data_IF_686777734747
#
_entry.id   IF_686777734747
#
_cell.length_a   1.000
_cell.length_b   1.000
_cell.length_c   1.000
_cell.angle_alpha   90.00
_cell.angle_beta   90.00
_cell.angle_gamma   90.00
#
_symmetry.space_group_name_H-M   'P 1'
#
loop_
_entity.id
_entity.type
_entity.pdbx_description
1 polymer ?
#
# COMPACT_ATOMS: atom_id res chain seq x y z
N UNK A 1 0.61 8.93 36.03
CA UNK A 1 -0.59 9.47 35.42
C UNK A 1 -0.15 8.94 34.14
N UNK A 2 -1.00 7.94 33.45
CA UNK A 2 -0.79 7.35 32.04
C UNK A 2 -0.91 8.41 30.91
N UNK A 3 0.27 8.42 30.03
CA UNK A 3 0.20 9.64 28.80
C UNK A 3 -1.39 9.21 28.23
N UNK A 4 -1.96 8.15 28.16
CA UNK A 4 -2.80 8.54 27.18
C UNK A 4 -4.74 7.86 28.40
N UNK A 5 -5.42 8.40 28.73
CA UNK A 5 -6.42 7.88 29.69
C UNK A 5 -7.72 7.01 29.24
N UNK A 6 -8.06 6.85 29.99
CA UNK A 6 -9.52 5.96 29.48
C UNK A 6 -10.59 7.41 28.84
N UNK A 7 -10.59 8.39 29.77
CA UNK A 7 -11.05 9.73 28.77
C UNK A 7 -10.93 9.94 27.66
N UNK A 8 -9.63 9.83 27.22
CA UNK A 8 -9.23 10.06 25.51
C UNK A 8 -9.19 9.64 25.19
N UNK A 9 -9.62 8.05 25.25
CA UNK A 9 -10.26 7.07 24.37
C UNK A 9 -11.63 6.69 23.79
N UNK A 10 -12.72 7.00 24.85
CA UNK A 10 -13.50 7.65 24.83
C UNK A 10 -14.09 8.65 23.70
N UNK A 11 -13.05 9.74 24.15
CA UNK A 11 -13.42 10.96 23.26
C UNK A 11 -13.14 10.23 21.63
N UNK A 12 -11.80 9.66 21.46
CA UNK A 12 -11.73 8.91 20.04
C UNK A 12 -12.89 7.92 20.10
N UNK A 13 -13.47 7.30 20.90
CA UNK A 13 -14.49 6.54 20.38
C UNK A 13 -15.68 6.77 20.00
N UNK A 14 -15.90 8.28 20.32
CA UNK A 14 -17.23 8.44 20.21
C UNK A 14 -18.09 9.54 18.66
N UNK A 15 -17.29 9.07 18.28
CA UNK A 15 -17.18 9.38 16.24
C UNK A 15 -17.33 8.26 14.99
N UNK A 16 -17.13 7.15 15.50
CA UNK A 16 -17.09 6.16 14.25
C UNK A 16 -18.05 6.07 13.07
N UNK A 17 -18.95 6.92 13.08
CA UNK A 17 -19.97 7.25 11.98
C UNK A 17 -20.21 8.69 11.56
N UNK A 18 -19.19 9.51 12.13
CA UNK A 18 -19.18 10.22 12.00
C UNK A 18 -18.91 11.06 10.34
N UNK A 19 -19.62 12.23 9.87
CA UNK A 19 -19.62 12.57 8.59
C UNK A 19 -18.40 13.58 8.37
N UNK A 20 -17.98 13.65 6.92
CA UNK A 20 -16.36 13.53 6.93
C UNK A 20 -16.40 15.49 7.02
N UNK A 21 -17.12 15.99 7.72
CA UNK A 21 -17.02 17.59 8.24
C UNK A 21 -17.12 17.29 9.88
N UNK A 22 -17.02 16.37 10.21
CA UNK A 22 -17.46 16.15 12.06
C UNK A 22 -16.25 17.16 12.49
N UNK A 23 -15.01 16.80 12.51
CA UNK A 23 -13.90 17.88 12.79
C UNK A 23 -14.09 18.88 13.23
N UNK A 24 -14.59 19.84 12.40
CA UNK A 24 -14.66 20.91 12.10
C UNK A 24 -16.04 21.74 12.74
N UNK A 25 -17.25 20.75 12.46
CA UNK A 25 -18.25 21.26 12.46
C UNK A 25 -19.02 20.81 13.77
N UNK A 26 -18.69 19.35 14.34
CA UNK A 26 -19.00 18.69 15.42
C UNK A 26 -18.23 18.34 16.66
N UNK A 27 -17.06 18.39 16.68
CA UNK A 27 -16.12 18.44 18.01
C UNK A 27 -15.58 19.26 18.90
N UNK A 28 -15.96 19.21 19.83
CA UNK A 28 -15.48 20.61 20.78
C UNK A 28 -14.15 20.70 20.81
N UNK A 29 -13.85 22.05 20.95
CA UNK A 29 -12.32 22.21 21.25
C UNK A 29 -11.85 21.41 21.89
N UNK A 30 -12.24 20.89 23.40
CA UNK A 30 -11.54 19.94 24.21
C UNK A 30 -11.22 18.77 23.67
N UNK A 31 -12.31 18.32 22.78
CA UNK A 31 -12.32 16.90 22.09
C UNK A 31 -10.86 16.92 21.08
N UNK A 32 -11.04 18.23 20.43
CA UNK A 32 -9.67 18.61 19.02
C UNK A 32 -8.25 18.13 20.33
N UNK A 33 -8.34 18.97 21.26
CA UNK A 33 -6.98 18.89 22.01
C UNK A 33 -6.90 17.65 22.34
N UNK A 34 -8.15 17.02 22.95
CA UNK A 34 -7.36 15.22 23.23
C UNK A 34 -6.70 14.35 22.07
N UNK A 35 -7.90 14.84 20.95
CA UNK A 35 -7.00 14.22 19.80
C UNK A 35 -5.79 14.57 19.50
N UNK A 36 -5.24 15.88 19.82
CA UNK A 36 -3.86 16.30 19.44
C UNK A 36 -3.19 16.51 20.38
N UNK A 37 -3.37 15.93 21.85
CA UNK A 37 -2.44 15.14 23.21
C UNK A 37 -2.18 13.97 22.25
N UNK A 38 -3.47 13.23 22.43
CA UNK A 38 -3.47 11.98 22.10
C UNK A 38 -1.68 11.76 20.76
N UNK A 39 -2.24 12.26 19.53
CA UNK A 39 -1.22 11.90 18.56
C UNK A 39 0.19 12.66 18.69
N UNK A 40 1.01 13.74 19.61
CA UNK A 40 1.88 13.76 20.36
C UNK A 40 2.21 12.80 21.23
N UNK A 41 1.20 12.02 21.90
CA UNK A 41 1.99 11.34 22.93
C UNK A 41 2.41 10.10 22.08
N UNK A 42 1.42 9.71 21.11
CA UNK A 42 1.32 8.33 20.21
C UNK A 42 3.11 9.17 19.41
N UNK A 43 3.43 9.67 19.23
CA UNK A 43 4.73 10.48 18.33
C UNK A 43 5.76 10.16 18.94
N UNK A 44 5.82 10.91 20.48
CA UNK A 44 7.07 10.89 21.45
C UNK A 44 7.41 9.69 21.48
N UNK A 45 6.26 8.84 22.01
CA UNK A 45 6.55 7.21 22.64
C UNK A 45 7.17 6.53 20.87
N UNK A 46 6.50 6.56 20.33
CA UNK A 46 7.82 6.03 18.86
C UNK A 46 8.55 6.33 18.67
N UNK A 47 8.85 7.65 18.48
CA UNK A 47 10.17 8.61 18.30
C UNK A 47 11.31 7.98 19.26
N UNK A 48 10.63 8.18 20.40
CA UNK A 48 11.99 7.84 21.75
C UNK A 48 12.36 6.37 21.84
N UNK A 49 11.11 5.59 21.02
CA UNK A 49 11.53 3.98 20.84
C UNK A 49 12.66 3.43 20.02
N UNK A 50 12.24 4.50 18.93
CA UNK A 50 12.88 3.88 17.51
C UNK A 50 14.37 4.69 18.12
N UNK A 51 14.58 5.65 18.52
CA UNK A 51 16.37 6.19 18.66
C UNK A 51 16.55 5.24 19.68
N UNK A 52 16.26 5.09 20.66
CA UNK A 52 16.93 3.98 21.29
C UNK A 52 17.11 2.18 20.75
N UNK A 53 16.37 2.08 19.51
CA UNK A 53 16.65 0.99 18.70
C UNK A 53 17.51 1.54 17.33
N UNK A 54 18.71 1.28 17.20
CA UNK A 54 19.13 1.34 15.53
C UNK A 54 20.15 0.31 15.46
N UNK A 55 19.71 -0.19 14.05
CA UNK A 55 20.08 0.04 12.83
C UNK A 55 19.03 -0.30 12.07
N UNK A 56 17.77 -0.48 11.72
CA UNK A 56 16.76 -1.52 11.01
C UNK A 56 15.29 -0.93 11.59
N UNK A 57 15.41 -0.26 12.38
CA UNK A 57 13.48 0.13 12.47
C UNK A 57 13.18 2.05 12.34
N UNK A 58 12.79 2.10 11.96
CA UNK A 58 11.83 3.64 11.52
C UNK A 58 10.52 3.97 12.39
N UNK A 59 10.16 5.25 12.98
CA UNK A 59 8.97 5.81 13.37
C UNK A 59 7.91 5.94 11.71
N UNK A 60 6.83 5.01 12.46
CA UNK A 60 5.57 5.85 11.50
C UNK A 60 4.54 6.26 12.27
N UNK A 61 4.12 7.75 12.18
CA UNK A 61 3.50 8.40 13.61
C UNK A 61 2.22 9.12 12.40
N UNK A 62 0.74 8.75 12.29
CA UNK A 62 -0.12 9.21 11.99
C UNK A 62 -0.26 10.12 10.91
N UNK A 63 0.10 9.90 10.01
CA UNK A 63 0.70 10.85 8.35
C UNK A 63 -0.07 11.59 8.30
N UNK A 64 -1.55 11.22 8.55
CA UNK A 64 -3.03 12.33 8.36
C UNK A 64 -3.25 12.93 8.86
N UNK A 65 -2.74 13.00 10.16
CA UNK A 65 -3.74 13.89 11.22
C UNK A 65 -2.85 15.46 11.15
N UNK A 66 -3.59 16.12 10.88
CA UNK A 66 -3.31 17.96 10.96
C UNK A 66 -4.00 18.39 12.34
N UNK A 67 -3.78 19.16 13.26
CA UNK A 67 -4.49 20.17 14.33
C UNK A 67 -5.68 20.62 13.38
N UNK A 68 -5.40 21.36 12.25
CA UNK A 68 -6.37 22.13 11.08
C UNK A 68 -7.59 21.19 11.03
N UNK A 69 -7.31 20.05 10.45
CA UNK A 69 -8.20 19.66 9.44
C UNK A 69 -8.13 17.74 10.36
N UNK A 70 -7.95 17.38 11.39
CA UNK A 70 -7.89 16.29 11.82
C UNK A 70 -7.46 14.74 10.96
N UNK A 71 -8.11 14.05 10.77
CA UNK A 71 -7.83 12.65 9.94
C UNK A 71 -8.32 12.47 8.86
N UNK A 72 -7.85 12.45 8.15
CA UNK A 72 -8.39 11.85 6.72
C UNK A 72 -10.01 13.12 6.03
N UNK A 73 -9.23 14.26 5.89
CA UNK A 73 -10.03 15.06 5.65
C UNK A 73 -11.51 15.74 6.67
N UNK A 74 -11.34 15.80 8.17
CA UNK A 74 -11.67 16.16 8.71
C UNK A 74 -13.42 15.19 9.05
N UNK A 75 -12.33 14.27 9.43
CA UNK A 75 -13.37 12.50 10.02
C UNK A 75 -12.55 12.34 10.83
N UNK A 76 -12.73 12.48 12.23
CA UNK A 76 -12.41 11.83 13.74
C UNK A 76 -12.59 10.14 13.53
N UNK A 77 -11.11 9.65 13.90
CA UNK A 77 -11.22 8.29 13.50
C UNK A 77 -9.79 7.75 14.52
N UNK A 78 -9.40 6.46 15.04
CA UNK A 78 -8.65 5.95 15.47
C UNK A 78 -7.24 7.01 14.85
N UNK A 79 -6.43 6.66 15.99
CA UNK A 79 -4.77 7.43 16.08
C UNK A 79 -4.29 6.28 16.71
N UNK A 80 -2.94 6.06 15.66
CA UNK A 80 -1.81 5.12 15.88
C UNK A 80 -0.73 5.57 15.49
N UNK A 81 0.14 4.82 16.02
CA UNK A 81 1.75 4.99 15.73
C UNK A 81 2.05 3.33 15.36
N UNK A 82 3.36 3.16 14.50
CA UNK A 82 4.32 1.88 13.73
C UNK A 82 5.62 1.98 14.01
N UNK A 83 6.22 1.24 14.64
CA UNK A 83 7.63 0.89 14.06
C UNK A 83 7.67 0.03 12.92
N UNK A 84 8.39 0.51 11.49
CA UNK A 84 8.32 -0.70 10.63
C UNK A 84 10.40 -0.59 10.22
N UNK A 85 10.51 -1.73 9.53
CA UNK A 85 11.76 -1.47 9.12
C UNK A 85 11.99 -0.67 7.68
N UNK A 86 13.54 0.18 8.41
CA UNK A 86 13.93 0.58 6.94
C UNK A 86 14.17 1.18 5.82
N UNK A 87 14.00 -0.59 5.61
CA UNK A 87 14.31 -1.42 3.78
C UNK A 87 12.62 -1.55 3.54
N UNK A 88 11.61 -1.41 4.81
CA UNK A 88 10.13 -1.85 4.48
C UNK A 88 9.18 -1.22 3.36
N UNK A 89 10.02 0.08 2.87
CA UNK A 89 9.01 0.37 1.99
C UNK A 89 8.99 -0.54 0.55
N UNK A 90 9.74 -1.23 0.65
CA UNK A 90 9.94 -2.71 -0.69
C UNK A 90 8.90 -3.45 0.06
N UNK A 91 8.32 -3.57 1.20
CA UNK A 91 7.54 -4.39 1.31
C UNK A 91 5.75 -3.43 2.14
N UNK A 92 5.31 -2.10 1.25
CA UNK A 92 4.67 -1.59 1.58
C UNK A 92 4.35 -0.97 3.34
N UNK A 93 5.80 -0.60 3.58
CA UNK A 93 6.02 -0.53 5.38
C UNK A 93 5.42 -1.75 6.19
N UNK A 94 5.35 -3.17 5.51
CA UNK A 94 5.32 -4.25 6.90
C UNK A 94 6.52 -5.22 6.97
N UNK A 95 6.69 -5.98 7.87
CA UNK A 95 5.87 -5.96 8.94
C UNK A 95 5.86 -4.60 9.84
N UNK A 96 4.62 -4.71 11.09
CA UNK A 96 4.99 -3.42 11.35
C UNK A 96 5.26 -3.66 13.28
N UNK A 97 4.81 -3.11 14.07
CA UNK A 97 5.11 -3.02 15.36
C UNK A 97 4.11 -1.51 15.57
N UNK A 98 2.95 -1.93 16.38
CA UNK A 98 1.89 -0.43 16.11
C UNK A 98 1.01 -0.72 17.66
N UNK A 99 1.23 0.57 17.85
CA UNK A 99 0.24 0.98 18.99
C UNK A 99 -0.92 2.05 18.19
N UNK A 100 -2.26 1.50 18.53
CA UNK A 100 -3.70 1.99 18.23
C UNK A 100 -4.24 2.53 19.82
N UNK A 101 -4.83 4.07 19.45
CA UNK A 101 -5.75 4.07 20.51
C UNK A 101 -7.27 4.59 19.95
N UNK A 102 -7.95 3.70 20.40
CA UNK A 102 -9.74 3.66 20.12
C UNK A 102 -10.42 3.88 21.03
N UNK A 103 -11.82 4.22 20.97
CA UNK A 103 -13.33 3.88 21.77
C UNK A 103 -13.10 2.79 22.14
N UNK A 104 -12.16 1.91 21.99
CA UNK A 104 -12.03 0.63 23.09
C UNK A 104 -11.29 0.26 23.94
N UNK A 105 -9.86 1.10 23.58
CA UNK A 105 -8.86 1.34 24.61
C UNK A 105 -7.61 1.60 23.94
N UNK A 106 -6.17 0.78 24.04
CA UNK A 106 -5.01 0.96 23.65
C UNK A 106 -4.79 -0.75 23.01
N UNK A 107 -4.52 -0.61 21.75
CA UNK A 107 -4.21 -2.32 21.39
C UNK A 107 -2.31 -1.87 21.05
N UNK A 108 -1.36 -2.75 21.21
CA UNK A 108 0.07 -2.76 20.87
C UNK A 108 0.14 -3.94 20.73
N UNK A 109 1.00 -4.22 19.29
CA UNK A 109 1.59 -5.23 18.96
C UNK A 109 2.25 -5.59 17.32
N UNK A 110 2.11 -6.89 16.79
CA UNK A 110 2.85 -6.48 15.76
C UNK A 110 1.57 -7.13 14.17
N UNK A 111 1.48 -6.46 13.64
CA UNK A 111 0.50 -6.74 12.59
C UNK A 111 1.99 -7.25 11.00
N UNK A 112 1.47 -8.48 10.74
CA UNK A 112 2.09 -9.02 9.33
C UNK A 112 1.96 -8.06 8.44
N UNK A 113 0.38 -8.21 7.59
CA UNK A 113 0.30 -7.34 7.05
C UNK A 113 -0.98 -6.47 6.82
N UNK A 114 -0.62 -5.72 7.43
CA UNK A 114 -1.91 -4.70 7.77
C UNK A 114 -1.57 -3.14 7.37
N UNK A 115 -1.35 -2.13 5.77
CA UNK A 115 -1.26 -1.29 5.83
C UNK A 115 -1.86 -0.06 6.26
N UNK A 116 -1.71 0.66 6.70
CA UNK A 116 -2.45 2.30 7.33
C UNK A 116 -3.24 2.90 6.50
N UNK A 117 -3.23 2.68 5.33
CA UNK A 117 -4.01 3.25 4.16
C UNK A 117 -5.45 2.29 3.97
N UNK A 118 -4.96 0.79 3.86
CA UNK A 118 -5.53 -0.43 3.78
C UNK A 118 -6.79 -0.41 3.97
N UNK A 119 -7.73 0.71 4.84
CA UNK A 119 -8.89 0.98 5.13
C UNK A 119 -9.72 2.26 4.01
N UNK A 120 -8.48 3.27 3.49
CA UNK A 120 -9.10 4.48 2.82
C UNK A 120 -8.84 4.25 1.16
N UNK A 121 -7.55 3.60 0.96
CA UNK A 121 -7.15 3.23 -0.17
C UNK A 121 -7.07 1.96 -0.79
N UNK A 122 -7.76 2.26 -2.30
CA UNK A 122 -8.16 0.94 -2.73
C UNK A 122 -6.91 0.45 -3.67
N UNK A 123 -6.30 1.37 -3.96
CA UNK A 123 -4.52 0.84 -4.63
C UNK A 123 -3.87 0.48 -3.41
N UNK A 124 -3.70 1.41 -2.66
CA UNK A 124 -2.83 0.24 -1.14
C UNK A 124 -3.34 -0.94 -0.94
N UNK A 125 -4.79 -0.89 -1.30
CA UNK A 125 -5.86 -2.52 -0.41
C UNK A 125 -5.62 -3.35 -1.57
N UNK A 126 -5.15 -3.34 -2.92
CA UNK A 126 -5.04 -3.99 -4.00
C UNK A 126 -3.38 -4.20 -4.05
N UNK A 127 -2.57 -3.48 -4.02
CA UNK A 127 -0.65 -3.73 -3.55
C UNK A 127 -0.85 -4.43 -2.33
N UNK A 128 -1.28 -4.09 -1.42
CA UNK A 128 -1.07 -5.25 -0.21
C UNK A 128 -1.46 -6.53 -0.40
N UNK A 129 -2.52 -6.97 -1.02
CA UNK A 129 -2.79 -8.37 -1.59
C UNK A 129 -1.89 -8.89 -2.78
N UNK A 130 -1.18 -8.03 -3.27
CA UNK A 130 -0.17 -8.41 -3.89
C UNK A 130 1.26 -9.18 -3.21
N UNK A 131 1.32 -8.19 -2.34
CA UNK A 131 2.44 -8.70 -1.50
C UNK A 131 2.63 -9.12 -0.58
N UNK A 132 1.44 -9.42 0.19
CA UNK A 132 1.26 -10.09 1.39
C UNK A 132 1.65 -12.06 1.39
N UNK A 133 1.77 -12.25 -0.45
CA UNK A 133 2.22 -13.64 -0.49
C UNK A 133 4.05 -13.86 -0.22
N UNK A 134 4.28 -12.93 -1.06
CA UNK A 134 5.74 -12.47 -0.77
C UNK A 134 6.03 -12.11 0.04
N UNK A 135 5.59 -11.71 1.20
CA UNK A 135 6.00 -11.30 2.52
C UNK A 135 5.73 -12.43 3.84
N UNK A 136 4.91 -13.09 3.34
CA UNK A 136 4.77 -14.03 4.43
C UNK A 136 5.79 -15.46 4.50
N UNK A 137 5.95 -15.55 2.96
CA UNK A 137 7.11 -16.36 2.63
C UNK A 137 8.53 -15.96 3.12
N UNK A 138 8.77 -14.75 3.73
CA UNK A 138 9.90 -14.05 4.40
C UNK A 138 10.07 -14.15 5.79
N UNK A 139 8.36 -14.60 6.37
CA UNK A 139 8.50 -15.33 8.15
C UNK A 139 9.30 -16.22 7.86
N UNK A 140 9.65 -16.52 9.11
CA UNK A 140 10.66 -18.01 9.18
C UNK A 140 9.84 -19.14 9.37
N UNK A 141 10.03 -20.65 9.00
CA UNK A 141 9.56 -21.40 9.64
C UNK A 141 9.02 -21.80 10.91
N UNK A 142 7.35 -22.08 11.12
CA UNK A 142 7.00 -22.15 12.30
C UNK A 142 7.40 -22.91 13.39
N UNK A 143 8.49 -23.47 13.26
CA UNK A 143 9.19 -24.70 13.83
C UNK A 143 10.73 -24.03 14.53
N UNK A 144 10.74 -22.88 13.59
CA UNK A 144 12.25 -22.68 13.95
C UNK A 144 12.68 -21.92 15.06
N UNK A 145 13.94 -21.77 15.32
CA UNK A 145 14.47 -21.41 16.77
C UNK A 145 14.22 -20.02 16.93
N UNK A 146 14.04 -19.08 16.29
CA UNK A 146 13.47 -17.67 16.17
C UNK A 146 12.20 -17.98 17.05
N UNK A 147 11.50 -18.25 16.44
CA UNK A 147 9.46 -18.65 17.00
C UNK A 147 9.51 -19.23 18.08
N UNK A 148 10.29 -20.49 18.27
CA UNK A 148 10.49 -20.70 19.51
C UNK A 148 10.89 -19.90 20.80
N UNK A 149 11.87 -19.44 20.43
CA UNK A 149 12.50 -17.98 21.28
C UNK A 149 11.24 -17.11 21.45
N UNK A 150 11.02 -16.69 20.24
CA UNK A 150 9.81 -15.63 20.43
C UNK A 150 8.60 -16.15 21.20
N UNK A 151 7.92 -17.94 20.71
CA UNK A 151 6.98 -18.25 22.10
C UNK A 151 7.57 -18.30 23.27
N UNK A 152 8.52 -18.90 23.70
CA UNK A 152 8.46 -18.77 25.21
C UNK A 152 8.54 -16.83 25.96
N UNK A 153 8.89 -16.03 25.30
CA UNK A 153 8.90 -14.82 25.89
C UNK A 153 7.92 -14.35 25.78
N UNK A 154 7.19 -14.77 24.86
CA UNK A 154 5.53 -14.52 24.76
C UNK A 154 4.52 -14.73 26.03
N UNK A 155 4.95 -16.54 26.35
CA UNK A 155 3.98 -16.73 27.05
C UNK A 155 4.65 -16.56 28.64
N UNK A 156 5.88 -16.26 28.90
CA UNK A 156 6.68 -15.62 30.06
C UNK A 156 5.60 -14.29 30.52
N UNK A 157 5.67 -13.01 29.41
CA UNK A 157 4.92 -12.28 29.57
C UNK A 157 3.51 -12.36 29.64
N UNK A 158 2.94 -13.08 29.00
CA UNK A 158 1.66 -13.51 29.16
C UNK A 158 0.62 -12.21 28.73
N UNK A 159 -0.87 -12.38 28.58
CA UNK A 159 -1.82 -11.50 27.69
C UNK A 159 -1.55 -11.37 26.18
N UNK A 160 -0.49 -12.02 25.84
CA UNK A 160 -0.55 -11.57 23.81
C UNK A 160 -1.76 -12.70 23.23
N UNK A 161 -2.15 -11.90 22.64
CA UNK A 161 -3.60 -13.01 21.33
C UNK A 161 -3.08 -13.02 19.74
N UNK A 162 -3.08 -14.22 19.39
CA UNK A 162 -2.86 -14.14 18.68
C UNK A 162 -4.35 -14.72 17.21
N UNK A 163 -4.61 -13.39 16.75
CA UNK A 163 -5.18 -13.24 16.17
C UNK A 163 -5.26 -13.39 14.33
N UNK A 164 -6.56 -13.74 13.66
CA UNK A 164 -6.57 -14.06 12.31
C UNK A 164 -6.81 -13.04 11.50
N UNK A 165 -7.59 -11.78 12.23
CA UNK A 165 -8.21 -10.46 11.97
C UNK A 165 -7.64 -9.71 13.49
N UNK A 166 -6.74 -8.27 12.72
CA UNK A 166 -7.23 -7.57 14.08
C UNK A 166 -7.88 -6.67 13.62
N UNK A 167 -8.12 -5.82 14.83
CA UNK A 167 -9.01 -4.89 15.58
C UNK A 167 -10.44 -5.75 15.46
N UNK A 168 -10.11 -6.86 15.46
CA UNK A 168 -11.52 -7.71 15.84
C UNK A 168 -11.50 -7.39 17.70
N UNK A 169 -13.56 -7.51 17.78
CA UNK A 169 -14.31 -7.15 19.03
C UNK A 169 -13.98 -7.98 20.34
N UNK A 170 -13.36 -9.43 19.31
CA UNK A 170 -13.31 -11.11 20.05
C UNK A 170 -11.90 -10.72 21.04
N UNK A 171 -11.79 -10.60 22.44
CA UNK A 171 -10.30 -10.78 22.68
C UNK A 171 -9.64 -11.69 22.95
N UNK A 172 -10.83 -12.88 22.72
CA UNK A 172 -10.07 -14.42 22.18
C UNK A 172 -8.99 -14.45 20.95
N UNK A 173 -8.14 -15.27 21.47
CA UNK A 173 -7.22 -16.17 20.30
C UNK A 173 -7.77 -16.86 19.05
N UNK A 174 -7.66 -16.67 18.11
CA UNK A 174 -7.83 -17.51 16.75
C UNK A 174 -6.81 -18.70 16.86
N UNK A 175 -5.72 -18.80 17.09
CA UNK A 175 -4.78 -19.56 17.43
C UNK A 175 -4.11 -19.73 19.36
N UNK A 176 -3.80 -21.33 19.24
CA UNK A 176 -3.06 -21.16 20.37
C UNK A 176 -1.46 -20.97 20.96
N UNK A 177 -0.44 -20.65 19.76
CA UNK A 177 0.44 -20.16 19.49
C UNK A 177 0.86 -19.43 18.75
N UNK A 178 1.75 -18.82 18.51
CA UNK A 178 3.00 -18.21 17.51
C UNK A 178 2.96 -19.17 16.46
N UNK A 179 3.70 -20.02 16.51
CA UNK A 179 3.63 -21.47 15.66
C UNK A 179 2.58 -21.87 14.85
N UNK A 180 1.06 -21.43 15.56
CA UNK A 180 0.32 -22.34 15.02
C UNK A 180 -0.18 -20.21 13.85
N UNK A 181 0.21 -19.58 14.50
CA UNK A 181 -0.37 -18.15 13.57
C UNK A 181 0.66 -18.41 12.58
N UNK A 182 1.96 -18.84 12.97
CA UNK A 182 2.98 -18.56 11.51
C UNK A 182 3.04 -19.93 10.81
N UNK A 183 2.43 -20.65 11.43
CA UNK A 183 1.71 -22.00 9.83
C UNK A 183 0.20 -21.84 9.46
N UNK A 184 -0.22 -21.08 9.64
CA UNK A 184 -1.23 -19.76 8.97
C UNK A 184 -0.64 -18.95 8.46
N UNK A 185 -0.34 -18.36 8.41
CA UNK A 185 0.59 -17.78 7.09
C UNK A 185 1.32 -18.03 6.46
N UNK A 186 1.93 -19.27 6.01
CA UNK A 186 2.42 -19.97 4.92
C UNK A 186 1.10 -21.03 4.68
N UNK A 187 0.28 -21.38 5.04
CA UNK A 187 -0.98 -21.67 4.22
C UNK A 187 -2.12 -20.59 2.89
N UNK A 188 -2.67 -21.24 2.17
CA UNK A 188 -3.32 -20.99 0.99
C UNK A 188 -4.03 -19.87 1.58
N UNK A 189 -5.03 -19.85 2.73
CA UNK A 189 -5.56 -19.48 3.27
C UNK A 189 -5.03 -18.03 4.23
N UNK A 190 -3.91 -17.96 4.89
CA UNK A 190 -3.05 -17.40 5.19
C UNK A 190 -2.60 -16.34 3.85
N UNK A 191 -1.97 -16.80 2.82
CA UNK A 191 -1.62 -15.93 1.76
C UNK A 191 -2.47 -15.39 0.98
N UNK A 192 -4.34 -15.92 1.24
CA UNK A 192 -5.10 -15.00 0.31
C UNK A 192 -5.87 -13.74 1.39
N UNK A 193 -5.66 -14.50 2.92
CA UNK A 193 -7.00 -13.80 3.58
C UNK A 193 -6.33 -12.72 4.56
N UNK A 194 -4.86 -13.24 4.86
CA UNK A 194 -4.33 -12.42 6.26
C UNK A 194 -4.39 -11.30 6.15
N UNK A 195 -4.89 -10.95 7.52
CA UNK A 195 -5.03 -9.86 8.18
C UNK A 195 -4.34 -9.85 9.74
N UNK A 196 -3.61 -10.96 10.36
CA UNK A 196 -3.52 -11.44 11.54
C UNK A 196 -2.64 -10.30 12.49
N UNK A 197 -2.23 -10.43 13.49
CA UNK A 197 -2.15 -9.66 14.64
C UNK A 197 -1.61 -10.88 15.57
N UNK A 198 -0.40 -10.36 16.53
CA UNK A 198 0.40 -10.84 17.69
C UNK A 198 -0.05 -9.36 18.52
N UNK A 199 -1.13 -9.51 18.99
CA UNK A 199 -1.30 -8.09 20.20
C UNK A 199 -1.79 -8.40 21.56
N UNK A 200 -1.59 -7.33 22.87
CA UNK A 200 -1.78 -7.19 23.58
C UNK A 200 -2.90 -6.10 23.28
N UNK A 201 -4.07 -6.05 24.42
CA UNK A 201 -4.65 -5.18 24.31
C UNK A 201 -5.41 -4.42 25.96
N UNK A 202 -5.41 -3.30 26.05
CA UNK A 202 -5.57 -2.64 27.41
C UNK A 202 -7.36 -2.02 27.12
N UNK A 203 -7.93 -2.33 27.81
CA UNK A 203 -9.75 -2.48 28.26
C UNK A 203 -9.66 -0.25 28.57
N UNK A 204 -10.52 -0.27 28.69
CA UNK A 204 -11.15 0.87 29.36
C UNK A 204 -10.62 1.57 31.29
N UNK A 205 -10.62 -0.03 31.39
CA UNK A 205 -10.44 0.09 33.43
C UNK A 205 -9.13 -0.02 33.62
N UNK A 206 -8.50 -0.51 32.71
CA UNK A 206 -7.13 -0.60 32.94
C UNK A 206 -6.06 0.33 32.16
N UNK A 207 -6.54 1.38 31.90
CA UNK A 207 -5.41 2.11 31.19
C UNK A 207 -5.30 3.23 32.16
N UNK A 208 -6.39 3.57 32.96
CA UNK A 208 -5.85 4.91 34.43
C UNK A 208 -5.11 3.77 35.48
N UNK A 209 -4.33 3.13 34.89
CA UNK A 209 -3.85 2.38 36.68
C UNK A 209 -2.44 3.35 36.23
N UNK A 210 -2.00 3.68 37.63
CA UNK A 210 -0.86 5.05 38.33
C UNK A 210 0.51 3.72 37.33
N UNK A 211 0.25 2.28 37.46
CA UNK A 211 1.46 1.58 37.51
C UNK A 211 2.11 1.88 35.55
N UNK A 212 1.14 1.84 34.97
CA UNK A 212 0.95 1.18 33.19
C UNK A 212 1.53 2.66 32.71
N UNK A 213 2.83 2.69 32.05
CA UNK A 213 3.47 3.53 31.11
C UNK A 213 3.20 3.07 29.89
N UNK A 214 2.63 3.62 28.56
CA UNK A 214 2.10 2.90 27.75
C UNK A 214 3.71 2.98 26.34
N UNK A 215 4.96 4.02 27.17
CA UNK A 215 5.98 4.33 26.73
C UNK A 215 6.64 2.63 26.81
N UNK A 216 6.66 2.66 28.50
CA UNK A 216 7.37 1.13 28.44
C UNK A 216 6.65 -0.32 28.03
N UNK A 217 5.25 -0.04 27.94
CA UNK A 217 4.61 -1.45 27.09
C UNK A 217 4.97 -1.22 25.57
N UNK A 218 4.95 -0.34 24.89
CA UNK A 218 6.14 -0.10 23.60
C UNK A 218 6.84 -0.24 23.31
N UNK A 219 7.85 0.00 24.52
CA UNK A 219 9.38 -0.45 24.14
C UNK A 219 9.17 -1.82 24.77
N UNK A 220 8.95 -2.65 25.22
CA UNK A 220 8.46 -3.90 25.41
C UNK A 220 7.84 -4.71 24.18
N UNK A 221 6.79 -4.42 23.63
CA UNK A 221 6.89 -4.97 22.37
C UNK A 221 7.71 -4.92 21.27
N UNK A 222 8.31 -3.75 20.78
CA UNK A 222 9.56 -3.47 20.47
C UNK A 222 10.52 -4.35 20.63
N UNK A 223 11.39 -4.22 21.94
CA UNK A 223 12.26 -5.37 22.19
C UNK A 223 11.43 -7.03 21.82
N UNK A 224 10.22 -7.97 22.56
CA UNK A 224 10.09 -8.64 21.83
C UNK A 224 10.05 -8.73 20.58
N UNK A 225 9.28 -7.92 19.60
CA UNK A 225 9.59 -8.55 17.78
C UNK A 225 10.85 -8.01 17.45
N UNK A 226 11.61 -7.40 17.99
CA UNK A 226 13.09 -7.08 17.19
C UNK A 226 13.50 -7.94 16.62
N UNK A 227 14.14 -9.15 16.77
CA UNK A 227 14.83 -10.73 16.69
C UNK A 227 13.64 -10.83 15.33
N UNK A 228 12.18 -10.91 15.23
CA UNK A 228 11.77 -11.42 14.06
C UNK A 228 11.44 -10.10 13.06
N UNK A 229 11.32 -8.72 13.51
CA UNK A 229 11.65 -7.56 11.97
C UNK A 229 13.03 -7.68 11.73
N UNK A 230 13.98 -8.10 12.27
CA UNK A 230 15.71 -8.33 11.94
C UNK A 230 15.84 -9.49 11.27
N UNK A 231 14.94 -10.55 10.93
CA UNK A 231 14.79 -11.32 10.23
C UNK A 231 13.86 -11.63 8.95
N UNK A 232 13.22 -10.80 9.18
CA UNK A 232 12.22 -10.19 8.03
C UNK A 232 12.50 -8.78 7.02
N UNK A 233 13.61 -9.11 6.34
CA UNK A 233 14.28 -8.36 5.74
C UNK A 233 14.51 -7.90 4.21
N UNK A 234 13.91 -6.84 3.54
CA UNK A 234 13.51 -6.83 1.68
C UNK A 234 15.21 -7.54 1.64
N UNK A 235 15.95 -7.61 1.95
CA UNK A 235 17.14 -7.36 1.45
C UNK A 235 17.49 -9.03 1.36
N UNK A 236 17.09 -9.88 2.70
CA UNK A 236 16.74 -11.04 2.31
C UNK A 236 15.48 -12.28 1.04
N UNK A 237 14.87 -10.99 0.56
CA UNK A 237 13.86 -11.50 -0.43
C UNK A 237 14.25 -11.69 -1.82
N UNK A 238 13.65 -12.82 -2.72
CA UNK A 238 13.84 -12.60 -3.89
C UNK A 238 12.65 -11.79 -4.51
N UNK A 239 12.54 -10.72 -3.61
CA UNK A 239 11.19 -9.49 -3.99
C UNK A 239 12.07 -8.74 -4.66
N UNK A 240 13.33 -8.28 -5.13
CA UNK A 240 14.41 -7.37 -5.41
C UNK A 240 13.87 -6.87 -6.59
N UNK A 241 13.07 -8.29 -7.36
CA UNK A 241 12.86 -8.05 -9.12
C UNK A 241 11.37 -7.69 -9.62
N UNK A 242 10.37 -8.09 -8.27
CA UNK A 242 8.96 -7.74 -8.52
C UNK A 242 8.97 -6.47 -7.67
N UNK A 243 10.08 -5.90 -6.87
CA UNK A 243 9.73 -4.34 -6.59
C UNK A 243 10.20 -3.57 -6.66
N UNK A 244 11.75 -3.76 -7.73
CA UNK A 244 11.86 -2.59 -8.55
C UNK A 244 10.75 -2.39 -9.77
N UNK A 245 10.45 -3.08 -10.56
CA UNK A 245 9.10 -2.63 -11.08
C UNK A 245 7.93 -1.54 -10.78
N UNK A 246 7.77 -2.42 -9.88
CA UNK A 246 6.55 -1.56 -8.63
C UNK A 246 7.04 -0.50 -8.34
N UNK A 247 8.12 0.01 -7.55
CA UNK A 247 8.90 1.59 -7.44
C UNK A 247 9.34 2.38 -8.35
N UNK A 248 9.58 1.49 -9.27
CA UNK A 248 9.27 2.58 -10.67
C UNK A 248 8.05 2.72 -11.21
N UNK A 249 6.98 1.99 -10.94
CA UNK A 249 5.90 2.43 -11.61
C UNK A 249 4.93 3.67 -10.38
N UNK A 250 5.26 3.61 -9.00
CA UNK A 250 4.96 4.12 -8.42
C UNK A 250 5.43 5.77 -8.07
N UNK A 251 6.93 5.81 -8.27
CA UNK A 251 7.52 7.20 -8.66
C UNK A 251 6.91 7.45 -9.76
N UNK A 252 6.95 7.46 -10.76
CA UNK A 252 5.56 7.58 -11.93
C UNK A 252 4.27 8.33 -11.76
N UNK A 253 3.66 7.30 -10.90
CA UNK A 253 2.44 7.68 -10.39
C UNK A 253 2.61 8.93 -9.41
N UNK A 254 3.70 9.04 -8.58
CA UNK A 254 4.10 10.46 -7.65
C UNK A 254 4.68 11.65 -8.55
N UNK A 255 5.17 11.45 -9.51
CA UNK A 255 5.60 12.56 -10.48
C UNK A 255 4.57 12.98 -11.19
N UNK A 256 3.53 12.01 -11.87
CA UNK A 256 1.84 12.27 -12.62
C UNK A 256 1.43 13.27 -11.52
N UNK A 257 1.45 12.65 -10.01
CA UNK A 257 0.54 13.30 -8.80
C UNK A 257 1.08 14.58 -8.86
N UNK A 258 2.00 14.87 -8.13
CA UNK A 258 2.83 16.41 -8.61
C UNK A 258 2.59 17.55 -10.07
N UNK A 259 2.17 16.62 -11.02
CA UNK A 259 2.72 17.40 -12.16
C UNK A 259 0.66 17.60 -12.62
N UNK A 260 -0.30 17.32 -11.67
CA UNK A 260 -1.57 17.21 -11.63
C UNK A 260 -1.64 18.23 -10.48
N UNK A 261 -1.09 18.22 -9.57
CA UNK A 261 -1.12 19.06 -8.32
C UNK A 261 -0.67 20.52 -8.90
N UNK A 262 0.04 21.04 -9.81
CA UNK A 262 0.54 21.65 -10.41
C UNK A 262 -0.13 22.75 -11.42
N UNK A 263 -0.93 21.54 -12.17
CA UNK A 263 -2.17 22.01 -12.90
C UNK A 263 -3.15 22.35 -12.25
N UNK A 264 -3.47 21.83 -11.52
CA UNK A 264 -4.69 22.14 -10.46
C UNK A 264 -4.14 23.55 -9.69
N UNK A 265 -3.24 23.97 -9.45
CA UNK A 265 -3.18 25.30 -8.83
C UNK A 265 -3.07 26.31 -9.68
N UNK A 266 -3.77 26.21 -10.84
CA UNK A 266 -4.08 27.33 -12.32
C UNK A 266 -5.23 27.49 -12.42
N UNK A 267 -6.41 26.76 -11.35
CA UNK A 267 -7.68 26.51 -11.90
C UNK A 267 -8.16 26.46 -10.20
N UNK A 268 -8.41 27.17 -9.86
CA UNK A 268 -9.07 27.88 -8.47
C UNK A 268 -10.45 27.83 -9.25
N UNK A 269 -11.60 26.93 -7.92
CA UNK A 269 -12.40 26.56 -7.41
C UNK A 269 -13.13 25.35 -7.41
N UNK A 270 -13.92 25.07 -6.15
CA UNK A 270 -15.39 24.21 -5.89
C UNK A 270 -15.14 22.53 -5.65
N UNK A 271 -14.64 22.31 -4.43
CA UNK A 271 -14.35 21.27 -3.31
C UNK A 271 -15.14 20.15 -2.87
N UNK A 272 -16.98 20.42 -3.30
CA UNK A 272 -17.70 19.63 -3.11
C UNK A 272 -18.55 18.78 -4.27
N UNK A 273 -17.97 18.77 -4.85
CA UNK A 273 -18.66 18.53 -6.60
C UNK A 273 -17.26 17.28 -6.82
N UNK A 274 -16.60 17.25 -6.27
CA UNK A 274 -15.25 15.75 -6.73
C UNK A 274 -15.46 15.18 -6.07
N UNK A 275 -15.82 14.86 -4.63
CA UNK A 275 -15.62 13.52 -4.16
C UNK A 275 -16.72 12.42 -4.50
N UNK A 276 -17.87 12.82 -5.40
CA UNK A 276 -18.64 12.26 -6.00
C UNK A 276 -18.44 11.99 -7.85
N UNK A 277 -17.57 13.15 -8.22
CA UNK A 277 -16.92 12.94 -9.27
C UNK A 277 -15.72 11.71 -9.53
N UNK A 278 -15.17 11.58 -8.18
CA UNK A 278 -13.80 11.03 -7.93
C UNK A 278 -14.32 9.36 -7.89
N UNK A 279 -15.29 9.14 -6.95
CA UNK A 279 -16.04 7.80 -7.09
C UNK A 279 -16.47 7.67 -8.35
N UNK A 280 -17.19 8.37 -9.11
CA UNK A 280 -18.06 8.04 -10.39
C UNK A 280 -16.76 7.78 -11.60
N UNK A 281 -15.67 8.78 -11.37
CA UNK A 281 -14.73 8.80 -12.22
C UNK A 281 -13.73 7.35 -12.17
N UNK A 282 -13.35 6.98 -10.77
CA UNK A 282 -13.12 5.53 -10.58
C UNK A 282 -14.10 4.22 -10.66
N UNK A 283 -14.83 4.28 -10.77
CA UNK A 283 -16.05 3.61 -11.55
C UNK A 283 -15.46 3.72 -13.02
N UNK A 284 -16.02 4.57 -13.94
CA UNK A 284 -15.72 4.59 -15.35
C UNK A 284 -14.81 4.68 -15.53
N UNK A 285 -13.47 4.76 -15.04
CA UNK A 285 -12.33 3.86 -15.30
C UNK A 285 -11.89 2.68 -14.89
N UNK A 286 -12.35 1.85 -13.87
CA UNK A 286 -12.41 0.50 -13.87
C UNK A 286 -13.14 0.11 -15.26
N UNK A 287 -14.32 0.24 -15.15
CA UNK A 287 -15.25 -0.20 -16.53
C UNK A 287 -14.39 0.06 -17.77
N UNK A 288 -14.32 1.27 -18.14
CA UNK A 288 -13.54 1.72 -19.34
C UNK A 288 -12.33 1.07 -19.55
N UNK A 289 -11.37 0.85 -18.07
CA UNK A 289 -9.99 -0.17 -18.45
C UNK A 289 -10.03 -1.41 -18.90
N UNK A 290 -11.41 -2.06 -18.05
CA UNK A 290 -11.57 -3.71 -18.31
C UNK A 290 -12.60 -3.46 -20.03
N UNK A 291 -13.06 -2.69 -20.45
CA UNK A 291 -13.80 -2.75 -22.01
C UNK A 291 -12.48 -2.56 -22.62
N UNK A 292 -11.99 -1.24 -22.46
CA UNK A 292 -10.53 -1.07 -23.63
C UNK A 292 -9.56 -2.18 -23.49
N UNK A 293 -9.45 -2.97 -22.47
CA UNK A 293 -8.44 -4.45 -22.25
C UNK A 293 -9.17 -5.20 -23.22
N UNK A 294 -10.53 -5.42 -23.32
CA UNK A 294 -11.40 -6.57 -24.38
C UNK A 294 -11.56 -5.45 -25.33
N UNK A 295 -11.79 -4.90 -26.02
CA UNK A 295 -11.47 -3.97 -27.36
C UNK A 295 -9.93 -4.49 -27.70
N UNK A 296 -8.54 -4.29 -27.16
CA UNK A 296 -7.52 -4.46 -27.42
C UNK A 296 -6.98 -6.25 -27.55
N UNK A 297 -7.95 -7.15 -27.41
CA UNK A 297 -7.56 -8.41 -27.19
C UNK A 297 -8.43 -8.80 -28.68
N UNK A 298 -9.36 -8.40 -28.70
CA UNK A 298 -10.26 -8.44 -29.91
C UNK A 298 -9.68 -8.09 -31.06
N UNK A 299 -9.13 -6.31 -30.96
CA UNK A 299 -8.17 -6.27 -32.71
C UNK A 299 -6.96 -6.86 -32.82
N UNK A 300 -6.26 -7.21 -31.51
CA UNK A 300 -4.96 -7.56 -31.97
C UNK A 300 -4.89 -9.16 -31.88
N UNK A 301 -6.14 -10.02 -31.85
CA UNK A 301 -6.23 -11.14 -32.08
C UNK A 301 -5.65 -12.16 -30.79
N UNK A 302 -5.61 -11.63 -29.53
CA UNK A 302 -5.38 -11.98 -28.35
C UNK A 302 -3.67 -12.50 -28.81
N UNK A 303 -3.04 -11.32 -29.40
CA UNK A 303 -1.62 -11.60 -29.37
C UNK A 303 -0.93 -10.25 -29.29
N UNK A 304 0.16 -10.12 -28.48
CA UNK A 304 1.04 -9.34 -28.45
C UNK A 304 1.76 -8.60 -29.80
N UNK A 305 1.31 -7.14 -29.64
CA UNK A 305 1.75 -6.32 -31.15
C UNK A 305 3.18 -6.37 -31.50
N UNK A 306 3.88 -6.72 -30.36
CA UNK A 306 5.75 -6.42 -30.79
C UNK A 306 6.37 -8.11 -30.81
N UNK A 307 5.90 -9.26 -29.84
CA UNK A 307 6.53 -10.78 -29.80
C UNK A 307 5.24 -11.44 -30.51
N UNK A 308 3.59 -11.50 -30.65
CA UNK A 308 3.44 -12.15 -31.36
C UNK A 308 2.85 -13.24 -29.85
N UNK A 309 3.24 -13.29 -29.10
CA UNK A 309 2.72 -14.00 -27.78
C UNK A 309 1.46 -14.07 -27.48
N UNK A 310 0.79 -15.08 -27.24
CA UNK A 310 -0.85 -15.28 -27.32
C UNK A 310 -1.37 -15.96 -26.04
N UNK A 311 -0.26 -15.91 -24.93
CA UNK A 311 -1.09 -15.91 -23.62
C UNK A 311 -1.63 -15.13 -22.97
N UNK A 312 -2.73 -15.22 -22.89
CA UNK A 312 -3.95 -14.14 -22.63
C UNK A 312 -3.99 -13.55 -21.25
N UNK A 313 -3.29 -14.11 -19.69
CA UNK A 313 -2.76 -13.98 -18.96
C UNK A 313 -1.73 -12.86 -18.90
N UNK A 314 -0.71 -13.38 -19.39
CA UNK A 314 0.23 -12.26 -19.45
C UNK A 314 0.14 -11.01 -20.36
N UNK A 315 -1.09 -10.50 -21.64
CA UNK A 315 -0.92 -9.14 -22.36
C UNK A 315 -1.82 -9.22 -21.52
N UNK A 316 -1.44 -7.27 -21.98
CA UNK A 316 -1.72 -5.93 -20.92
C UNK A 316 -2.00 -4.53 -22.25
N UNK A 317 -3.29 -4.25 -21.62
CA UNK A 317 -3.40 -3.19 -22.48
C UNK A 317 -2.55 -1.69 -22.50
N UNK A 318 -1.65 -1.42 -23.15
CA UNK A 318 -0.88 -0.58 -23.21
C UNK A 318 -1.95 0.68 -23.76
N UNK A 319 -1.50 2.03 -23.08
CA UNK A 319 -2.16 3.17 -23.77
C UNK A 319 -0.92 4.15 -23.83
N UNK A 320 -1.05 4.33 -25.15
CA UNK A 320 0.42 5.33 -26.17
C UNK A 320 0.31 6.93 -24.97
N UNK A 321 -0.74 7.04 -24.94
CA UNK A 321 -0.58 8.69 -24.33
C UNK A 321 -1.68 8.00 -23.01
N UNK A 322 -1.36 8.54 -21.83
CA UNK A 322 -1.68 8.23 -21.15
C UNK A 322 -3.34 8.31 -20.23
N UNK A 323 -3.78 7.11 -19.83
CA UNK A 323 -5.36 8.10 -19.23
C UNK A 323 -5.44 9.41 -18.84
N UNK A 324 -6.37 10.31 -19.34
CA UNK A 324 -6.94 11.32 -18.64
C UNK A 324 -8.89 11.56 -18.78
N UNK A 325 -9.27 10.44 -19.03
CA UNK A 325 -10.49 10.37 -19.33
C UNK A 325 -11.21 8.89 -20.20
N UNK A 326 -12.44 8.54 -19.74
CA UNK A 326 -13.07 7.73 -20.98
C UNK A 326 -12.53 8.15 -22.26
N UNK A 327 -12.59 9.38 -22.82
CA UNK A 327 -12.26 9.05 -24.39
C UNK A 327 -10.61 8.49 -24.81
N UNK A 328 -9.98 8.52 -23.75
CA UNK A 328 -8.60 8.23 -24.03
C UNK A 328 -8.57 6.02 -23.81
N UNK A 329 -9.35 5.50 -23.62
CA UNK A 329 -10.08 4.26 -23.72
C UNK A 329 -10.58 3.92 -25.07
N UNK A 330 -9.41 4.48 -26.09
CA UNK A 330 -9.82 4.56 -27.90
C UNK A 330 -8.72 3.42 -28.16
N UNK A 331 -9.09 2.33 -28.96
CA UNK A 331 -8.68 1.51 -29.16
C UNK A 331 -6.61 2.16 -29.87
N UNK A 332 -7.31 3.22 -30.96
CA UNK A 332 -6.30 4.09 -31.34
C UNK A 332 -4.99 4.61 -30.58
N UNK A 333 -5.41 4.73 -29.22
CA UNK A 333 -4.75 5.01 -27.74
C UNK A 333 -4.11 3.80 -27.30
N UNK A 334 -4.05 2.83 -28.20
CA UNK A 334 -3.62 1.23 -27.32
C UNK A 334 -2.96 0.44 -28.25
N UNK A 335 -2.03 -0.12 -27.10
CA UNK A 335 -1.18 -1.56 -28.02
C UNK A 335 -1.82 -2.60 -27.43
N UNK A 336 -2.11 -3.99 -27.61
CA UNK A 336 -2.05 -5.03 -26.55
C UNK A 336 -0.69 -5.66 -26.65
N UNK A 337 0.22 -5.65 -25.25
CA UNK A 337 1.79 -5.96 -24.88
C UNK A 337 1.53 -6.86 -24.28
N UNK A 338 2.76 -7.81 -24.33
CA UNK A 338 3.18 -8.71 -23.44
C UNK A 338 3.84 -7.90 -21.96
N UNK A 339 3.31 -8.41 -20.81
CA UNK A 339 3.31 -7.66 -19.77
C UNK A 339 4.73 -6.76 -19.32
N UNK A 340 6.10 -7.21 -19.87
CA UNK A 340 7.48 -7.19 -19.38
C UNK A 340 7.65 -6.12 -20.98
N UNK A 341 7.04 -6.43 -21.90
CA UNK A 341 6.79 -5.12 -23.24
C UNK A 341 6.45 -4.15 -22.92
N UNK A 342 5.48 -4.49 -22.43
CA UNK A 342 4.11 -3.01 -21.62
C UNK A 342 4.93 -2.34 -20.60
N UNK A 343 5.79 -2.95 -20.20
CA UNK A 343 6.58 -2.07 -19.03
C UNK A 343 7.24 -1.01 -19.31
N UNK A 344 8.84 -2.00 -20.04
CA UNK A 344 9.52 -1.27 -21.04
C UNK A 344 9.01 -0.46 -22.09
N UNK A 345 8.20 -0.56 -22.29
CA UNK A 345 7.28 0.37 -23.47
C UNK A 345 6.49 1.69 -22.27
N UNK A 346 6.51 1.65 -21.56
CA UNK A 346 5.90 2.59 -20.63
C UNK A 346 6.58 3.31 -20.00
N UNK A 347 7.95 2.34 -19.88
CA UNK A 347 9.08 3.27 -19.28
C UNK A 347 10.37 4.09 -20.17
N UNK A 348 10.03 4.36 -21.66
CA UNK A 348 10.49 5.08 -22.56
C UNK A 348 11.38 4.06 -22.95
N UNK A 349 11.52 2.83 -22.36
CA UNK A 349 12.65 1.56 -22.99
C UNK A 349 12.62 1.54 -24.56
N UNK A 350 11.55 0.87 -24.78
CA UNK A 350 10.66 0.84 -26.03
C UNK A 350 9.33 1.90 -26.67
N UNK A 351 9.67 2.24 -27.55
CA UNK A 351 8.63 2.25 -28.47
C UNK A 351 8.66 2.19 -30.60
N UNK A 352 7.84 3.09 -30.93
CA UNK A 352 7.61 2.74 -31.95
C UNK A 352 7.64 3.69 -33.22
N UNK A 353 8.50 3.44 -34.33
CA UNK A 353 8.74 4.88 -35.11
C UNK A 353 7.43 5.25 -35.82
N UNK A 354 8.00 5.99 -36.78
CA UNK A 354 7.09 6.45 -38.36
C UNK A 354 5.99 5.26 -38.85
N UNK A 355 7.27 4.41 -39.29
CA UNK A 355 6.73 3.23 -39.85
C UNK A 355 6.55 1.76 -39.04
N UNK A 356 5.97 2.10 -38.21
CA UNK A 356 5.33 1.21 -37.09
C UNK A 356 6.62 -0.22 -36.71
N UNK A 357 7.25 0.28 -36.50
CA UNK A 357 8.92 -0.34 -36.66
C UNK A 357 9.36 -0.47 -34.75
N UNK A 358 10.03 -1.41 -34.41
CA UNK A 358 10.01 -0.94 -32.22
C UNK A 358 11.36 -0.15 -32.57
N UNK A 359 11.44 0.58 -31.75
CA UNK A 359 12.60 1.28 -31.17
C UNK A 359 13.31 0.79 -30.10
N UNK A 360 14.27 0.67 -29.90
CA UNK A 360 14.91 -0.01 -28.12
C UNK A 360 15.95 0.82 -27.70
N UNK A 361 15.81 1.32 -27.02
CA UNK A 361 16.64 2.12 -26.02
C UNK A 361 17.88 1.68 -25.75
N UNK A 362 19.42 2.36 -26.15
CA UNK A 362 20.90 1.54 -25.86
C UNK A 362 21.15 1.51 -24.32
N UNK A 363 20.20 1.30 -23.60
CA UNK A 363 19.76 1.25 -21.95
C UNK A 363 19.37 -0.16 -21.84
N UNK A 364 18.63 -0.64 -22.86
CA UNK A 364 18.21 -1.63 -22.80
C UNK A 364 19.71 -2.92 -23.44
N UNK A 365 19.91 -3.52 -22.17
CA UNK A 365 21.55 -4.53 -22.73
C UNK A 365 21.31 -5.55 -22.54
N UNK A 366 19.91 -6.54 -22.30
CA UNK A 366 19.97 -7.82 -22.64
C UNK A 366 19.52 -8.06 -24.10
N UNK A 367 19.99 -9.25 -25.08
CA UNK A 367 19.63 -9.33 -26.38
C UNK A 367 18.45 -10.09 -26.68
N UNK A 368 17.77 -10.27 -25.99
CA UNK A 368 16.19 -10.54 -25.70
C UNK A 368 15.51 -9.72 -26.18
N UNK A 369 15.55 -8.27 -25.79
CA UNK A 369 14.92 -6.98 -26.26
C UNK A 369 15.49 -6.29 -27.41
N UNK A 370 16.97 -6.22 -27.35
CA UNK A 370 17.65 -5.45 -28.18
C UNK A 370 17.65 -6.69 -30.11
N UNK A 371 16.73 -7.34 -29.93
CA UNK A 371 16.54 -7.98 -31.48
C UNK A 371 15.56 -7.23 -32.02
N UNK A 372 14.59 -6.60 -31.27
CA UNK A 372 13.13 -6.55 -31.32
C UNK A 372 13.52 -5.69 -32.19
N UNK A 373 14.97 -4.33 -31.83
CA UNK A 373 14.84 -3.49 -32.78
C UNK A 373 14.85 -3.28 -34.58
N UNK A 374 14.24 -2.34 -35.00
CA UNK A 374 13.70 -2.35 -36.44
C UNK A 374 12.74 -3.30 -36.84
N UNK A 375 12.20 -4.40 -35.95
CA UNK A 375 11.25 -5.39 -36.47
C UNK A 375 9.70 -4.65 -36.24
N UNK A 376 9.07 -5.01 -36.99
CA UNK A 376 7.73 -4.61 -37.78
C UNK A 376 6.51 -5.11 -36.57
N UNK A 377 6.30 -4.18 -35.99
CA UNK A 377 5.13 -4.36 -35.19
C UNK A 377 3.52 -5.08 -35.66
N UNK A 378 3.06 -5.76 -34.97
CA UNK A 378 1.50 -6.50 -35.47
C UNK A 378 0.53 -5.42 -35.63
N UNK A 379 -0.24 -5.21 -36.22
CA UNK A 379 -0.88 -4.07 -36.60
C UNK A 379 -2.53 -4.72 -36.50
N UNK A 380 -3.42 -4.23 -36.29
CA UNK A 380 -4.76 -4.84 -36.51
C UNK A 380 -5.07 -4.94 -37.90
N UNK A 381 -6.01 -6.17 -37.95
CA UNK A 381 -6.72 -6.10 -39.47
C UNK A 381 -7.19 -4.27 -39.92
N UNK A 382 -7.72 -4.05 -39.30
CA UNK A 382 -9.49 -2.96 -39.47
C UNK A 382 -8.06 -1.40 -38.98
N UNK A 383 -7.53 -0.78 -40.17
CA UNK A 383 -6.70 0.45 -40.13
C UNK A 383 -7.85 1.67 -39.15
N UNK A 384 -8.43 1.53 -39.16
CA UNK A 384 -9.28 2.84 -37.67
C UNK A 384 -8.91 2.33 -36.33
N UNK A 385 -8.52 0.88 -35.99
CA UNK A 385 -8.13 1.04 -35.14
C UNK A 385 -6.31 0.86 -34.65
N UNK A 386 -6.26 1.00 -36.06
CA UNK A 386 -4.24 1.46 -35.64
C UNK A 386 -3.88 2.61 -34.69
N UNK A 387 -3.00 2.29 -34.06
CA UNK A 387 -2.00 3.11 -33.36
C UNK A 387 -2.09 4.53 -33.79
N UNK A 388 -2.30 5.49 -32.84
CA UNK A 388 -2.43 7.00 -33.74
C UNK A 388 -0.85 7.30 -33.36
N UNK A 389 -0.32 7.51 -34.95
CA UNK A 389 0.95 7.96 -34.85
C UNK A 389 1.18 9.52 -34.48
N UNK A 390 0.36 10.04 -34.19
CA UNK A 390 0.43 11.69 -33.76
C UNK A 390 1.05 11.25 -32.24
N UNK A 391 0.29 10.37 -31.35
CA UNK A 391 0.52 10.17 -29.96
C UNK A 391 1.54 9.91 -29.69
N UNK A 392 2.31 8.20 -30.51
CA UNK A 392 3.47 8.11 -31.15
C UNK A 392 4.77 8.70 -30.92
N UNK A 393 4.32 9.60 -31.87
CA UNK A 393 5.42 10.76 -31.97
C UNK A 393 5.76 11.90 -30.75
N UNK A 394 4.31 12.02 -30.28
CA UNK A 394 4.00 12.91 -28.91
C UNK A 394 5.16 12.05 -27.82
N UNK A 395 4.82 11.04 -27.65
CA UNK A 395 5.61 10.00 -26.86
C UNK A 395 7.16 9.86 -27.24
N UNK A 396 7.63 9.61 -28.11
CA UNK A 396 8.80 9.83 -28.31
C UNK A 396 9.39 11.40 -28.00
N UNK A 397 8.91 12.26 -28.32
CA UNK A 397 9.63 13.74 -28.17
C UNK A 397 9.48 13.85 -26.51
N UNK A 398 8.47 13.57 -25.56
CA UNK A 398 8.62 13.19 -24.14
C UNK A 398 9.49 12.88 -23.82
N UNK A 399 10.04 11.64 -24.17
CA UNK A 399 10.75 10.52 -24.01
C UNK A 399 12.40 10.87 -24.47
N UNK A 400 12.94 11.75 -25.19
CA UNK A 400 13.62 12.11 -25.99
C UNK A 400 14.64 10.67 -26.46
N UNK A 401 13.23 9.58 -27.29
CA UNK A 401 13.64 9.04 -28.24
C UNK A 401 13.96 8.77 -29.43
#
# INVERSE_FOLDING_TARGET
MSEISSQDCQIVGNFPNSPSNAWTEILTQEQRDAYVRINQTLRNICENVAQNFIDHLQPVVQPSFRPETGIRNNRPRDLWCSLVNSDSVDLVGMPQIFMIVSGRGVEIGLAPAIHRSDFSNQDVKNLLRKVTPLLFDLFPASNSQIIFDLSVRLNQEGGWKFKKKARMENQNSDFQSISELISYLHSEAGQKYGATSISRYYNLDEIDDIDLSFYTEFENAARLFAPLMSYIRARQAPVANVLHEWQARERILRQQEKLLERQNRDNNDQNAIEGRRKVFASITQRQGQAKFRSQLIAAYKNRCAFTGSNTLEILEAAHINPYNGPETNCTTNGILLRSDIHTLFDLGLLSIDDNFRILVSPEITENTYRDLHGQQISLPDDPALHPDMNALRSQRRLREL
#
